data_IF_260395544909
#
_entry.id   IF_260395544909
#
_cell.length_a   1.000
_cell.length_b   1.000
_cell.length_c   1.000
_cell.angle_alpha   90.00
_cell.angle_beta   90.00
_cell.angle_gamma   90.00
#
_symmetry.space_group_name_H-M   'P 1'
#
loop_
_entity.id
_entity.type
_entity.pdbx_description
1 polymer ?
#
# COMPACT_ATOMS: atom_id res chain seq x y z
N UNK A 1 -1.69 -9.51 0.26
CA UNK A 1 -2.60 -8.13 1.21
C UNK A 1 -2.03 -7.07 0.81
N UNK A 2 -3.49 -6.26 -0.08
CA UNK A 2 -3.34 -5.17 -0.08
C UNK A 2 -3.12 -4.07 1.01
N UNK A 3 -2.05 -3.25 0.89
CA UNK A 3 -1.63 -2.01 1.45
C UNK A 3 -1.92 -0.98 0.83
N UNK A 4 -3.12 0.26 1.27
CA UNK A 4 -2.86 1.59 0.62
C UNK A 4 -2.39 2.11 1.80
N UNK A 5 -1.40 3.18 0.76
CA UNK A 5 -0.34 4.45 1.14
C UNK A 5 -1.40 5.48 0.78
N UNK A 6 -0.99 6.45 1.24
CA UNK A 6 -1.56 8.11 1.10
C UNK A 6 -0.27 9.12 1.28
N UNK A 7 0.28 9.19 0.25
CA UNK A 7 1.69 9.94 -0.21
C UNK A 7 1.35 11.58 -0.35
N UNK A 8 0.30 12.49 0.99
CA UNK A 8 0.32 13.64 0.86
C UNK A 8 -0.96 13.69 0.27
N UNK A 9 -0.89 14.06 -0.87
CA UNK A 9 -2.90 14.19 -1.24
C UNK A 9 -2.61 12.64 -2.48
N UNK A 10 -1.84 12.07 -2.98
CA UNK A 10 -1.38 11.30 -3.64
C UNK A 10 -2.13 10.00 -3.17
N UNK A 11 -2.75 8.89 -3.84
CA UNK A 11 -3.22 7.50 -3.32
C UNK A 11 -2.41 6.23 -3.75
N UNK A 12 -1.92 5.60 -3.17
CA UNK A 12 -1.30 4.15 -3.70
C UNK A 12 -1.54 2.96 -3.23
N UNK A 13 -1.59 2.27 -3.62
CA UNK A 13 -2.18 0.56 -3.23
C UNK A 13 -1.18 -0.47 -3.86
N UNK A 14 -0.52 -1.04 -2.87
CA UNK A 14 0.12 -2.11 -3.26
C UNK A 14 -0.54 -3.34 -3.00
N UNK A 15 -0.53 -4.27 -4.10
CA UNK A 15 -0.88 -5.53 -4.09
C UNK A 15 -0.19 -6.76 -4.97
N UNK A 16 -0.29 -7.69 -3.96
CA UNK A 16 1.12 -8.91 -4.67
C UNK A 16 2.60 -8.47 -4.91
N UNK A 17 3.21 -7.61 -4.55
CA UNK A 17 4.43 -6.77 -4.84
C UNK A 17 4.40 -5.92 -5.41
N UNK A 18 3.26 -5.65 -6.25
CA UNK A 18 2.98 -4.35 -7.11
C UNK A 18 2.23 -3.15 -6.78
N UNK A 19 2.73 -2.22 -7.35
CA UNK A 19 2.36 -0.93 -6.94
C UNK A 19 1.10 -0.31 -7.88
N UNK A 20 0.09 0.07 -7.53
CA UNK A 20 -0.70 0.82 -8.48
C UNK A 20 -1.27 2.01 -7.49
N UNK A 21 -2.17 3.40 -8.24
CA UNK A 21 -2.02 4.16 -8.49
C UNK A 21 -3.08 5.10 -9.37
N UNK A 22 -4.17 6.07 -9.10
CA UNK A 22 -4.52 7.16 -10.19
C UNK A 22 -3.17 7.65 -10.89
N UNK A 23 -2.11 8.26 -9.95
CA UNK A 23 -1.46 8.66 -10.73
C UNK A 23 0.04 7.85 -10.91
N UNK A 24 0.49 7.55 -12.36
CA UNK A 24 0.76 6.95 -13.12
C UNK A 24 2.63 7.08 -12.85
N UNK A 25 3.01 8.24 -12.66
CA UNK A 25 4.04 8.67 -12.60
C UNK A 25 4.84 8.11 -11.01
N UNK A 26 3.44 8.39 -10.11
CA UNK A 26 3.87 7.99 -8.35
C UNK A 26 4.02 6.26 -8.57
N UNK A 27 3.00 5.72 -9.51
CA UNK A 27 3.13 4.37 -9.31
C UNK A 27 4.14 3.76 -10.23
N UNK A 28 4.48 4.50 -10.84
CA UNK A 28 5.80 4.17 -11.81
C UNK A 28 7.39 4.35 -10.71
N UNK A 29 7.34 5.30 -9.98
CA UNK A 29 8.48 5.21 -9.12
C UNK A 29 8.46 4.41 -8.01
N UNK A 30 7.01 4.29 -7.33
CA UNK A 30 6.90 3.24 -6.36
C UNK A 30 7.33 1.66 -6.98
N UNK A 31 6.95 1.56 -8.32
CA UNK A 31 7.23 0.43 -8.05
C UNK A 31 9.16 -0.14 -8.96
N UNK A 32 9.48 1.24 -9.39
CA UNK A 32 11.29 0.91 -9.35
C UNK A 32 11.96 1.39 -8.31
N UNK A 33 10.98 1.76 -7.14
CA UNK A 33 11.70 1.51 -5.99
C UNK A 33 11.74 -0.26 -5.24
N UNK A 34 10.95 -0.79 -5.89
CA UNK A 34 10.75 -2.24 -4.84
C UNK A 34 12.03 -3.36 -5.45
N UNK A 35 12.22 -3.91 -4.87
CA UNK A 35 13.51 -4.85 -4.70
C UNK A 35 13.59 -5.69 -6.12
N UNK A 36 14.18 -5.44 -6.89
CA UNK A 36 14.16 -5.67 -8.60
C UNK A 36 14.42 -7.25 -8.19
N UNK A 37 14.28 -7.99 -6.91
CA UNK A 37 14.80 -9.26 -7.01
C UNK A 37 13.05 -10.42 -6.51
N UNK A 38 12.52 -9.00 -6.06
CA UNK A 38 10.83 -9.14 -5.66
C UNK A 38 11.14 -8.93 -3.93
N UNK A 39 10.43 -10.25 -3.29
CA UNK A 39 9.96 -9.73 -1.79
C UNK A 39 11.38 -10.77 -0.99
N UNK A 40 11.91 -10.65 -0.12
CA UNK A 40 13.03 -11.30 0.40
C UNK A 40 11.40 -13.08 1.25
N UNK A 41 11.82 -13.88 0.72
CA UNK A 41 10.89 -15.24 1.22
C UNK A 41 11.14 -15.50 2.95
N UNK A 42 11.61 -15.05 3.39
CA UNK A 42 11.47 -14.80 4.98
C UNK A 42 10.34 -13.86 5.04
N UNK A 43 9.95 -12.51 4.84
CA UNK A 43 9.30 -11.73 5.37
C UNK A 43 7.56 -12.12 4.92
N UNK A 44 6.86 -12.41 5.77
CA UNK A 44 5.72 -13.05 5.95
C UNK A 44 4.45 -11.99 4.95
N UNK A 45 4.63 -10.95 5.21
CA UNK A 45 3.95 -9.90 4.88
C UNK A 45 4.44 -8.79 3.51
N UNK A 46 5.09 -8.97 2.90
CA UNK A 46 6.35 -8.33 1.88
C UNK A 46 5.56 -7.15 1.41
N UNK A 47 4.15 -7.18 1.04
CA UNK A 47 3.45 -5.94 0.74
C UNK A 47 3.34 -4.72 2.05
N UNK A 48 3.43 -5.20 3.21
CA UNK A 48 3.39 -4.17 4.06
C UNK A 48 4.42 -3.62 4.47
N UNK A 49 5.64 -4.60 4.39
CA UNK A 49 7.27 -4.31 4.48
C UNK A 49 7.23 -3.47 3.38
N UNK A 50 6.89 -3.50 2.01
CA UNK A 50 7.55 -2.26 1.21
C UNK A 50 6.42 -1.53 1.05
N UNK A 51 5.17 -1.60 1.50
CA UNK A 51 4.21 -0.36 1.84
C UNK A 51 4.78 0.63 3.08
N UNK A 52 5.54 0.26 4.17
CA UNK A 52 6.81 0.82 5.73
C UNK A 52 7.67 1.35 4.74
N UNK A 53 7.94 0.57 3.78
CA UNK A 53 9.49 1.61 3.73
C UNK A 53 9.21 2.86 3.02
N UNK A 54 8.37 2.66 1.85
CA UNK A 54 7.71 3.77 0.66
C UNK A 54 7.12 4.62 1.37
N UNK A 55 6.49 4.36 3.04
CA UNK A 55 6.05 5.57 3.44
C UNK A 55 6.75 6.42 4.34
N UNK A 56 8.01 5.37 5.02
CA UNK A 56 9.06 6.03 5.64
C UNK A 56 10.07 7.21 5.04
N UNK A 57 10.38 6.73 3.63
CA UNK A 57 10.99 7.40 2.79
C UNK A 57 10.74 8.47 2.30
N UNK A 58 8.96 8.55 1.64
CA UNK A 58 8.10 9.19 1.15
C UNK A 58 7.67 10.02 1.76
N UNK A 59 7.38 10.29 3.01
CA UNK A 59 6.74 10.48 4.06
C UNK A 59 5.29 10.56 4.06
N UNK A 60 4.50 8.86 3.38
CA UNK A 60 3.46 8.93 3.68
C UNK A 60 2.76 7.76 4.58
N UNK A 61 1.31 8.01 4.81
CA UNK A 61 0.68 7.38 5.69
C UNK A 61 0.07 6.21 5.29
N UNK A 62 0.53 4.87 6.15
CA UNK A 62 -0.23 4.16 5.76
C UNK A 62 -2.14 4.05 6.23
N UNK A 63 -2.62 4.39 5.43
CA UNK A 63 -4.16 4.33 5.91
C UNK A 63 -5.06 2.95 5.82
N UNK A 64 -5.03 1.62 4.73
CA UNK A 64 -5.45 0.91 5.01
C UNK A 64 -4.52 -0.57 4.92
N UNK A 65 -4.48 -1.55 5.73
CA UNK A 65 -3.41 -2.80 5.50
C UNK A 65 -5.06 -3.98 5.65
N UNK A 66 -4.83 -4.55 4.52
CA UNK A 66 -6.27 -5.22 4.38
C UNK A 66 -5.66 -6.71 5.62
N UNK A 67 -6.13 -5.89 7.10
CA UNK A 67 -6.83 -7.29 8.29
C UNK A 67 -8.61 -6.65 7.61
N UNK A 68 -8.95 -7.79 6.80
CA UNK A 68 -10.47 -8.03 5.98
C UNK A 68 -11.22 -6.58 6.43
N UNK A 69 -11.65 -5.67 5.35
CA UNK A 69 -12.63 -5.03 5.53
C UNK A 69 -13.99 -4.95 6.47
N UNK A 70 -13.74 -5.11 8.32
CA UNK A 70 -15.29 -5.07 8.63
C UNK A 70 -15.67 -3.37 8.11
N UNK A 71 -16.35 -3.65 7.32
CA UNK A 71 -18.02 -3.24 6.45
C UNK A 71 -18.27 -2.25 8.02
N UNK A 72 -17.52 -1.21 8.20
CA UNK A 72 -18.90 -0.50 9.04
C UNK A 72 -20.02 0.58 8.21
N UNK A 73 -20.71 -0.66 8.30
CA UNK A 73 -22.64 -0.93 7.82
C UNK A 73 -22.34 0.14 8.69
N UNK A 74 -22.80 1.53 8.25
CA UNK A 74 -23.63 2.18 8.99
C UNK A 74 -24.99 2.05 9.12
N UNK A 75 -25.83 1.15 9.53
CA UNK A 75 -27.33 0.80 9.62
C UNK A 75 -28.06 2.06 10.48
N UNK A 76 -27.80 2.79 9.70
CA UNK A 76 -28.62 4.16 10.41
C UNK A 76 -30.47 3.73 9.59
N UNK A 77 -31.17 2.96 10.67
CA UNK A 77 -32.34 2.87 10.08
C UNK A 77 -33.29 2.53 11.37
N UNK A 78 -34.23 4.03 11.66
CA UNK A 78 -35.16 4.53 12.40
C UNK A 78 -35.42 3.62 13.67
#
# INVERSE_FOLDING_TARGET
>A
MAVKVMFGRYEATIDNYRWTSPDAELAKELNERLDPNGPAGSDPDPDYTAARAAARELDGVIVEADEAAEDDGEERIY
#
